data_IF_791101892022
#
_entry.id   IF_791101892022
#
_cell.length_a   1.000
_cell.length_b   1.000
_cell.length_c   1.000
_cell.angle_alpha   90.00
_cell.angle_beta   90.00
_cell.angle_gamma   90.00
#
_symmetry.space_group_name_H-M   'P 1'
#
loop_
_entity.id
_entity.type
_entity.pdbx_description
1 polymer ?
#
# COMPACT_ATOMS: atom_id res chain seq x y z
N UNK A 1 42.08 1.80 -6.66
CA UNK A 1 40.74 1.51 -7.31
C UNK A 1 40.05 0.88 -5.95
N UNK A 2 39.49 1.05 -4.92
CA UNK A 2 38.75 0.62 -3.78
C UNK A 2 38.02 0.65 -4.01
N UNK A 3 36.67 -0.12 -4.55
CA UNK A 3 35.39 -0.26 -4.06
C UNK A 3 34.89 -0.21 -2.73
N UNK A 4 34.70 0.51 -2.15
CA UNK A 4 33.40 0.73 -0.82
C UNK A 4 32.35 0.10 -0.94
N UNK A 5 31.74 -1.03 -0.49
CA UNK A 5 30.22 -1.35 -0.09
C UNK A 5 30.13 -0.54 0.56
N UNK A 6 28.81 0.31 0.08
CA UNK A 6 28.11 1.05 0.33
C UNK A 6 26.72 -0.22 1.16
N UNK A 7 27.50 -0.61 2.41
CA UNK A 7 26.62 -1.87 3.07
C UNK A 7 25.45 -0.53 3.97
N UNK A 8 24.02 -0.45 3.23
CA UNK A 8 23.46 0.35 3.95
C UNK A 8 22.70 0.36 5.32
N UNK A 9 22.55 0.69 6.16
CA UNK A 9 22.33 0.14 7.32
C UNK A 9 20.42 0.50 7.80
N UNK A 10 20.00 -0.41 8.40
CA UNK A 10 18.59 -0.14 8.34
C UNK A 10 18.00 0.72 9.02
N UNK A 11 18.99 1.90 9.51
CA UNK A 11 19.03 2.91 10.04
C UNK A 11 18.27 3.86 8.75
N UNK A 12 18.71 3.98 7.32
CA UNK A 12 18.67 4.22 6.30
C UNK A 12 17.92 4.22 5.11
N UNK A 13 16.58 4.21 6.07
CA UNK A 13 15.61 3.69 5.52
C UNK A 13 14.48 4.68 6.03
N UNK A 14 14.12 5.66 5.30
CA UNK A 14 12.82 7.18 4.93
C UNK A 14 13.87 7.77 5.19
N UNK A 15 15.56 8.15 5.68
CA UNK A 15 16.18 9.60 5.59
C UNK A 15 15.94 9.87 4.67
N UNK A 16 15.52 11.35 4.34
CA UNK A 16 15.14 12.32 2.99
C UNK A 16 17.00 12.46 2.65
N UNK A 17 17.13 12.22 1.12
CA UNK A 17 18.57 12.25 0.75
C UNK A 17 19.03 13.67 1.14
N UNK A 18 19.72 14.09 1.97
CA UNK A 18 20.36 15.08 2.66
C UNK A 18 20.48 16.09 0.97
N UNK A 19 19.95 16.93 0.81
CA UNK A 19 19.90 17.88 -0.60
C UNK A 19 18.45 18.90 -0.98
N UNK A 20 18.49 19.85 -1.46
CA UNK A 20 17.42 21.06 -1.41
C UNK A 20 16.21 20.29 -2.14
N UNK A 21 16.02 19.16 -2.58
CA UNK A 21 15.23 18.59 -3.44
C UNK A 21 14.70 16.94 -2.89
N UNK A 22 14.25 16.94 -1.58
CA UNK A 22 13.67 15.50 -0.95
C UNK A 22 12.22 15.82 -1.33
N UNK A 23 11.36 15.23 -2.36
CA UNK A 23 10.80 14.35 -3.09
C UNK A 23 9.50 14.30 -1.51
N UNK A 24 10.17 12.88 -1.03
CA UNK A 24 9.68 12.58 0.14
C UNK A 24 10.01 13.31 1.34
N UNK A 25 8.86 13.32 2.14
CA UNK A 25 8.98 13.89 3.47
C UNK A 25 10.03 13.07 4.58
N UNK A 26 10.50 13.57 5.48
CA UNK A 26 11.07 12.78 6.81
C UNK A 26 10.40 11.82 7.34
N UNK A 27 10.97 10.54 7.63
CA UNK A 27 10.33 9.41 8.40
C UNK A 27 8.88 8.50 7.53
N UNK A 28 8.54 8.32 8.55
CA UNK A 28 7.33 7.18 7.57
C UNK A 28 6.64 6.77 9.10
N UNK A 29 4.96 6.86 8.47
CA UNK A 29 4.03 6.28 9.83
C UNK A 29 3.73 4.77 9.57
N UNK A 30 4.31 4.04 10.64
CA UNK A 30 3.77 2.67 10.66
C UNK A 30 2.60 2.12 11.55
N UNK A 31 2.08 1.04 11.40
CA UNK A 31 1.05 0.81 12.44
C UNK A 31 1.46 -1.21 12.32
N UNK A 32 1.56 -1.08 13.02
CA UNK A 32 1.56 -2.98 13.44
C UNK A 32 -0.25 -3.51 13.88
N UNK A 33 -0.58 -4.40 12.89
CA UNK A 33 -1.96 -4.46 12.64
C UNK A 33 -1.86 -6.36 13.78
N UNK A 34 -2.63 -6.10 14.94
CA UNK A 34 -2.43 -7.39 15.67
C UNK A 34 -3.78 -8.34 15.06
N UNK A 35 -4.71 -8.11 14.32
CA UNK A 35 -6.06 -8.84 14.29
C UNK A 35 -6.94 -8.10 13.31
N UNK A 36 -8.25 -9.04 13.27
CA UNK A 36 -8.51 -8.42 11.65
C UNK A 36 -10.02 -7.61 11.86
N UNK A 37 -10.14 -7.02 13.40
CA UNK A 37 -11.05 -5.68 13.67
C UNK A 37 -10.41 -4.24 13.51
N UNK A 38 -9.05 -4.57 13.63
CA UNK A 38 -7.52 -3.47 13.45
C UNK A 38 -7.61 -3.54 11.98
N UNK A 39 -7.70 -4.31 11.15
CA UNK A 39 -7.19 -4.58 9.53
C UNK A 39 -8.35 -4.61 9.04
N UNK A 40 -9.34 -4.59 9.62
CA UNK A 40 -10.67 -3.88 8.63
C UNK A 40 -10.81 -2.62 8.58
N UNK A 41 -10.41 -2.08 9.62
CA UNK A 41 -10.29 -0.39 10.26
C UNK A 41 -9.34 0.08 9.30
N UNK A 42 -8.21 -0.31 9.28
CA UNK A 42 -7.18 0.32 8.20
C UNK A 42 -7.56 0.06 6.74
N UNK A 43 -7.73 -0.95 6.57
CA UNK A 43 -8.33 -1.52 5.24
C UNK A 43 -9.53 0.32 4.60
N UNK A 44 -10.69 -0.07 5.63
CA UNK A 44 -12.04 1.21 5.69
C UNK A 44 -11.23 2.65 5.37
N UNK A 45 -10.49 2.82 6.50
CA UNK A 45 -9.52 3.85 6.76
C UNK A 45 -9.29 4.45 4.92
N UNK A 46 -7.97 3.16 4.45
CA UNK A 46 -7.20 3.41 3.35
C UNK A 46 -8.35 4.23 2.05
N UNK A 47 -9.30 3.07 1.65
CA UNK A 47 -10.24 3.04 0.57
C UNK A 47 -11.34 4.14 0.94
N UNK A 48 -11.27 4.73 2.35
CA UNK A 48 -11.96 6.19 2.10
C UNK A 48 -11.50 7.65 1.86
N UNK A 49 -9.96 7.14 2.16
CA UNK A 49 -9.39 8.26 1.90
C UNK A 49 -9.36 9.38 1.10
N UNK A 50 -9.24 8.95 -0.19
CA UNK A 50 -9.90 9.92 -1.58
C UNK A 50 -10.90 10.49 -1.25
N UNK A 51 -12.21 9.79 -0.97
CA UNK A 51 -13.39 10.58 -0.69
C UNK A 51 -13.20 11.33 0.67
N UNK A 52 -12.84 11.54 1.48
CA UNK A 52 -12.64 11.97 2.77
C UNK A 52 -11.00 13.58 2.07
N UNK A 53 -10.41 13.24 1.40
CA UNK A 53 -9.43 14.34 0.58
C UNK A 53 -10.46 15.10 -0.61
N UNK A 54 -11.41 14.91 -1.04
CA UNK A 54 -12.30 15.45 -1.60
C UNK A 54 -11.85 15.36 -3.31
N UNK A 55 -11.23 14.00 -3.35
CA UNK A 55 -10.73 13.75 -4.85
C UNK A 55 -12.07 13.26 -5.67
N UNK A 56 -13.20 12.22 -4.83
CA UNK A 56 -13.79 11.60 -5.59
C UNK A 56 -15.10 11.54 -4.88
N UNK A 57 -15.98 11.71 -5.31
CA UNK A 57 -17.67 11.21 -4.21
C UNK A 57 -17.70 9.55 -3.58
N UNK A 58 -17.65 8.83 -4.15
CA UNK A 58 -17.47 7.43 -3.56
C UNK A 58 -15.74 7.19 -4.17
N UNK A 59 -15.63 5.79 -2.62
CA UNK A 59 -14.58 5.28 -3.00
C UNK A 59 -13.58 4.52 -4.12
N UNK A 60 -14.89 3.64 -4.84
CA UNK A 60 -14.37 3.12 -6.29
C UNK A 60 -14.53 3.65 -7.20
N UNK A 61 -14.74 5.11 -7.39
CA UNK A 61 -14.13 5.70 -8.19
C UNK A 61 -12.92 6.36 -8.47
N UNK A 62 -11.93 6.25 -7.68
CA UNK A 62 -10.47 6.12 -7.28
C UNK A 62 -9.11 5.08 -7.90
N UNK A 63 -9.16 5.77 -9.55
CA UNK A 63 -8.76 4.73 -9.95
C UNK A 63 -7.16 4.26 -9.53
N UNK A 64 -6.36 4.64 -8.57
CA UNK A 64 -5.20 4.53 -8.08
C UNK A 64 -5.57 3.68 -6.89
N UNK A 65 -6.65 3.05 -6.24
CA UNK A 65 -7.34 2.59 -5.12
C UNK A 65 -7.59 0.93 -5.44
N UNK A 66 -7.18 -0.08 -4.73
CA UNK A 66 -7.82 -1.83 -5.20
C UNK A 66 -9.18 -1.33 -4.50
N UNK A 67 -9.61 -0.33 -4.26
CA UNK A 67 -11.22 -0.56 -3.85
C UNK A 67 -11.59 -0.70 -5.44
N UNK A 68 -11.36 -0.03 -6.68
CA UNK A 68 -11.68 0.02 -7.49
C UNK A 68 -11.98 -1.44 -8.35
N UNK A 69 -13.11 -1.35 -9.29
CA UNK A 69 -14.01 -2.67 -9.73
C UNK A 69 -13.11 -3.22 -10.29
N UNK A 70 -12.00 -2.44 -11.10
CA UNK A 70 -10.82 -3.33 -12.11
C UNK A 70 -10.18 -3.91 -11.20
N UNK A 71 -9.70 -3.57 -9.79
CA UNK A 71 -9.01 -4.90 -9.27
C UNK A 71 -9.71 -5.81 -8.52
N UNK A 72 -10.89 -5.84 -8.24
CA UNK A 72 -11.95 -6.70 -7.85
C UNK A 72 -12.17 -7.48 -8.90
N UNK A 73 -12.30 -7.44 -9.82
CA UNK A 73 -12.74 -7.99 -10.89
C UNK A 73 -11.54 -8.96 -11.38
N UNK A 74 -10.20 -8.13 -11.44
CA UNK A 74 -8.85 -9.33 -11.80
C UNK A 74 -8.28 -9.56 -10.63
N UNK A 75 -8.74 -9.66 -9.13
CA UNK A 75 -8.91 -10.83 -8.16
C UNK A 75 -9.56 -12.39 -8.23
N UNK A 76 -10.65 -11.51 -8.64
CA UNK A 76 -11.41 -13.09 -8.39
C UNK A 76 -10.94 -13.52 -9.96
N UNK A 77 -10.60 -13.11 -10.87
CA UNK A 77 -10.46 -14.09 -12.34
C UNK A 77 -9.13 -14.59 -12.47
N UNK A 78 -8.27 -14.13 -11.60
CA UNK A 78 -6.93 -14.54 -11.86
C UNK A 78 -6.01 -15.40 -10.52
N UNK A 79 -7.29 -15.36 -9.11
CA UNK A 79 -6.71 -15.93 -7.77
C UNK A 79 -8.27 -16.47 -7.64
N UNK A 80 -9.25 -16.29 -7.48
CA UNK A 80 -10.00 -17.18 -6.77
C UNK A 80 -10.28 -18.06 -7.88
N UNK A 81 -10.01 -17.95 -9.32
CA UNK A 81 -10.60 -19.34 -9.97
C UNK A 81 -9.85 -20.29 -10.26
N UNK A 82 -8.70 -20.60 -9.08
CA UNK A 82 -7.88 -21.87 -9.13
C UNK A 82 -7.87 -22.52 -7.86
N UNK A 83 -8.72 -21.64 -7.02
CA UNK A 83 -9.78 -22.54 -5.22
C UNK A 83 -10.64 -23.72 -5.76
N UNK A 84 -11.45 -23.56 -7.08
CA UNK A 84 -12.38 -24.34 -7.58
C UNK A 84 -11.85 -26.34 -7.92
N UNK A 85 -10.30 -26.41 -7.38
CA UNK A 85 -9.93 -27.52 -8.17
C UNK A 85 -8.89 -28.31 -6.88
N UNK A 86 -9.47 -28.38 -6.27
CA UNK A 86 -9.29 -30.14 -5.06
C UNK A 86 -10.23 -30.36 -4.08
N UNK A 87 -11.67 -30.47 -4.15
CA UNK A 87 -12.54 -31.27 -3.29
C UNK A 87 -11.69 -32.90 -3.41
N UNK A 88 -11.27 -33.62 -3.26
CA UNK A 88 -11.23 -35.09 -2.79
C UNK A 88 -11.03 -34.89 -1.10
#
# INVERSE_FOLDING_TARGET
MTRELVTGRLADVGQPTQGAFGLWQSGLYDFNVYGDATLLEKISYIHNNPVRSGLVSVPEDYEWSTCNSYFIEKVEREWRGGISATTD
#
